data_IF_205603859321
#
_entry.id   IF_205603859321
#
_cell.length_a   1.000
_cell.length_b   1.000
_cell.length_c   1.000
_cell.angle_alpha   90.00
_cell.angle_beta   90.00
_cell.angle_gamma   90.00
#
_symmetry.space_group_name_H-M   'P 1'
#
loop_
_entity.id
_entity.type
_entity.pdbx_description
1 polymer ?
#
# COMPACT_ATOMS: atom_id res chain seq x y z
N UNK A 1 31.93 -17.62 -55.59
CA UNK A 1 30.75 -17.42 -54.99
C UNK A 1 30.58 -17.43 -53.38
N UNK A 2 30.55 -16.23 -52.79
CA UNK A 2 30.22 -16.06 -51.49
C UNK A 2 28.91 -15.91 -51.09
N UNK A 3 29.04 -17.12 -50.04
CA UNK A 3 27.66 -16.90 -48.85
C UNK A 3 28.21 -16.64 -48.00
N UNK A 4 28.72 -15.67 -47.17
CA UNK A 4 28.96 -15.25 -46.13
C UNK A 4 28.27 -13.60 -45.57
N UNK A 5 26.64 -13.20 -45.69
CA UNK A 5 26.28 -12.17 -44.86
C UNK A 5 24.99 -12.15 -45.16
N UNK A 6 24.69 -12.84 -43.87
CA UNK A 6 23.35 -12.72 -43.61
C UNK A 6 23.02 -13.07 -41.99
N UNK A 7 23.44 -12.54 -41.23
CA UNK A 7 23.21 -13.11 -39.13
C UNK A 7 23.76 -12.01 -38.41
N UNK A 8 23.23 -10.99 -38.78
CA UNK A 8 23.85 -9.61 -37.43
C UNK A 8 22.51 -8.97 -37.34
N UNK A 9 21.02 -9.22 -37.75
CA UNK A 9 20.19 -8.24 -37.22
C UNK A 9 18.94 -8.80 -36.67
N UNK A 10 19.38 -9.48 -36.00
CA UNK A 10 18.03 -9.99 -34.68
C UNK A 10 18.27 -9.69 -33.28
N UNK A 11 19.52 -8.67 -32.77
CA UNK A 11 19.56 -9.04 -31.38
C UNK A 11 19.48 -7.42 -30.92
N UNK A 12 18.68 -6.66 -31.71
CA UNK A 12 18.25 -4.61 -31.12
C UNK A 12 17.41 -5.17 -30.43
N UNK A 13 15.83 -6.48 -30.21
CA UNK A 13 14.80 -5.27 -30.52
C UNK A 13 14.20 -6.06 -28.70
N UNK A 14 15.06 -6.96 -27.96
CA UNK A 14 14.84 -7.02 -26.64
C UNK A 14 14.88 -5.95 -25.57
N UNK A 15 15.54 -4.64 -25.74
CA UNK A 15 15.76 -4.02 -24.69
C UNK A 15 15.17 -2.87 -24.34
N UNK A 16 13.98 -2.68 -24.80
CA UNK A 16 12.84 -1.45 -25.30
C UNK A 16 11.64 -1.53 -24.11
N UNK A 17 11.42 -2.94 -23.97
CA UNK A 17 9.81 -3.30 -23.23
C UNK A 17 9.75 -2.78 -21.81
N UNK A 18 10.92 -2.80 -20.79
CA UNK A 18 11.23 -2.92 -19.48
C UNK A 18 11.91 -1.65 -18.85
N UNK A 19 12.01 -0.03 -19.94
CA UNK A 19 12.36 1.02 -19.02
C UNK A 19 10.96 1.78 -18.74
N UNK A 20 9.99 1.83 -18.79
CA UNK A 20 8.85 2.49 -18.50
C UNK A 20 8.21 2.16 -17.43
N UNK A 21 8.26 0.80 -16.84
CA UNK A 21 7.88 0.76 -15.61
C UNK A 21 8.80 1.19 -14.61
N UNK A 22 10.35 1.04 -14.54
CA UNK A 22 11.48 1.36 -13.97
C UNK A 22 11.21 2.50 -13.72
N UNK A 23 10.70 3.77 -14.30
CA UNK A 23 10.64 5.18 -14.45
C UNK A 23 9.39 5.31 -13.59
N UNK A 24 8.26 4.77 -14.03
CA UNK A 24 7.06 5.17 -13.37
C UNK A 24 7.64 4.69 -11.13
N UNK A 25 7.94 3.96 -11.29
CA UNK A 25 8.19 3.48 -9.89
C UNK A 25 9.36 4.65 -9.24
N UNK A 26 10.41 4.67 -10.18
CA UNK A 26 11.63 6.23 -9.65
C UNK A 26 10.56 7.52 -9.41
N UNK A 27 9.49 7.25 -10.29
CA UNK A 27 9.02 8.76 -10.40
C UNK A 27 7.96 9.00 -8.78
N UNK A 28 7.40 7.58 -9.05
CA UNK A 28 6.74 7.52 -7.23
C UNK A 28 7.75 8.04 -6.08
N UNK A 29 8.88 7.10 -6.21
CA UNK A 29 9.79 7.29 -5.19
C UNK A 29 10.38 8.75 -4.68
N UNK A 30 10.12 9.49 -6.01
CA UNK A 30 10.41 11.17 -6.15
C UNK A 30 9.64 11.38 -5.05
N UNK A 31 8.27 11.34 -5.65
CA UNK A 31 6.87 11.80 -4.82
C UNK A 31 7.13 11.40 -3.34
N UNK A 32 7.13 10.14 -2.95
CA UNK A 32 7.24 10.05 -1.54
C UNK A 32 8.66 11.20 -0.65
N UNK A 33 9.60 10.94 -1.21
CA UNK A 33 10.84 11.43 -0.55
C UNK A 33 10.74 13.01 -0.76
N UNK A 34 10.09 13.38 -1.49
CA UNK A 34 8.90 15.11 -1.40
C UNK A 34 8.77 15.07 0.07
N UNK A 35 7.78 14.28 0.14
CA UNK A 35 6.31 14.57 0.89
C UNK A 35 5.48 15.04 0.82
N UNK A 36 4.31 15.26 1.45
CA UNK A 36 2.72 15.82 1.11
C UNK A 36 2.19 14.57 0.14
N UNK A 37 2.27 13.81 0.43
CA UNK A 37 1.70 12.47 0.11
C UNK A 37 1.04 11.90 0.60
N UNK A 38 -0.32 10.97 0.47
CA UNK A 38 -1.20 10.13 1.46
C UNK A 38 -0.82 8.68 1.09
N UNK A 39 -0.61 7.88 1.34
CA UNK A 39 -0.39 6.55 1.03
C UNK A 39 -1.23 5.44 1.64
N UNK A 40 -2.04 4.71 0.71
CA UNK A 40 -2.56 3.76 1.32
C UNK A 40 -2.25 2.18 1.23
N UNK A 41 -2.00 1.90 1.86
CA UNK A 41 -0.82 0.41 2.57
C UNK A 41 -2.01 -0.86 2.37
N UNK A 42 -2.20 -1.81 2.16
CA UNK A 42 -3.20 -2.89 2.20
C UNK A 42 -2.05 -3.52 3.64
N UNK A 43 -2.47 -4.15 4.52
CA UNK A 43 -2.02 -5.22 5.48
C UNK A 43 -1.05 -5.97 4.36
N UNK A 44 0.09 -6.54 5.51
CA UNK A 44 0.85 -7.31 4.45
C UNK A 44 0.02 -8.80 4.58
N UNK A 45 0.97 -9.70 4.11
CA UNK A 45 0.09 -11.21 4.28
C UNK A 45 -0.29 -11.91 5.53
N UNK A 46 -1.31 -12.39 5.30
CA UNK A 46 -2.07 -12.99 6.69
C UNK A 46 -1.71 -14.41 6.41
N UNK A 47 -1.92 -15.20 7.38
CA UNK A 47 -2.17 -16.20 7.43
C UNK A 47 -3.29 -17.32 6.50
N UNK A 48 -3.06 -18.45 6.16
CA UNK A 48 -3.95 -18.97 4.68
C UNK A 48 -5.74 -18.63 5.26
N UNK A 49 -6.51 -18.49 4.06
CA UNK A 49 -8.30 -18.60 4.46
C UNK A 49 -8.62 -17.02 4.19
N UNK A 50 -10.03 -17.13 4.35
CA UNK A 50 -10.48 -16.05 4.02
C UNK A 50 -11.84 -15.79 4.81
N UNK A 51 -11.59 -14.12 5.11
CA UNK A 51 -12.74 -13.43 6.12
C UNK A 51 -11.36 -13.29 7.78
N UNK A 52 -11.78 -13.54 8.78
CA UNK A 52 -11.63 -13.42 9.86
C UNK A 52 -12.95 -14.64 10.83
N UNK A 53 -12.04 -15.29 11.19
CA UNK A 53 -12.84 -16.56 12.01
C UNK A 53 -14.68 -15.85 12.68
N UNK A 54 -15.60 -16.36 12.49
CA UNK A 54 -16.66 -16.05 13.32
C UNK A 54 -16.35 -15.91 14.79
N UNK A 55 -17.05 -14.91 15.15
CA UNK A 55 -17.23 -14.45 17.13
C UNK A 55 -15.57 -13.52 16.86
N UNK A 56 -15.00 -13.30 16.04
CA UNK A 56 -13.56 -11.98 15.95
C UNK A 56 -14.48 -10.99 16.93
N UNK A 57 -13.27 -10.04 17.88
CA UNK A 57 -13.58 -9.03 17.54
C UNK A 57 -12.08 -8.44 17.76
N UNK A 58 -12.52 -7.47 17.82
CA UNK A 58 -11.40 -5.43 17.33
C UNK A 58 -10.29 -5.62 18.30
N UNK A 59 -10.71 -6.00 20.01
CA UNK A 59 -10.04 -6.05 20.98
C UNK A 59 -9.02 -7.18 21.20
N UNK A 60 -9.02 -8.34 20.71
CA UNK A 60 -9.07 -9.74 21.28
C UNK A 60 -8.19 -10.45 19.61
N UNK A 61 -7.12 -9.73 19.83
CA UNK A 61 -6.35 -10.64 18.37
C UNK A 61 -6.42 -11.99 18.39
N UNK A 62 -6.25 -12.30 19.24
CA UNK A 62 -6.02 -14.08 18.93
C UNK A 62 -7.54 -14.32 18.29
N UNK A 63 -8.55 -14.05 18.23
CA UNK A 63 -9.96 -14.30 17.55
C UNK A 63 -9.52 -14.06 15.97
N UNK A 64 -8.80 -12.94 15.21
CA UNK A 64 -8.47 -12.46 14.21
C UNK A 64 -7.91 -13.18 13.41
N UNK A 65 -8.13 -13.22 11.86
CA UNK A 65 -6.99 -13.87 11.04
C UNK A 65 -5.64 -12.48 11.20
N UNK A 66 -4.90 -12.73 11.80
CA UNK A 66 -3.40 -11.93 11.79
C UNK A 66 -2.36 -12.30 10.79
N UNK A 67 -1.36 -11.43 10.78
CA UNK A 67 -0.14 -11.93 10.02
C UNK A 67 0.61 -13.31 9.73
N UNK A 68 0.94 -13.72 9.00
CA UNK A 68 1.85 -14.95 8.48
C UNK A 68 3.57 -13.98 8.87
N UNK A 69 4.17 -15.41 8.99
CA UNK A 69 5.53 -14.82 9.15
C UNK A 69 6.32 -14.59 7.96
N UNK A 70 5.70 -15.05 6.71
CA UNK A 70 6.45 -14.32 5.67
C UNK A 70 5.81 -13.04 5.54
N UNK A 71 4.47 -12.98 6.18
CA UNK A 71 3.68 -11.00 5.81
C UNK A 71 4.63 -10.58 6.79
N UNK A 72 5.04 -10.72 8.03
CA UNK A 72 6.03 -10.21 8.73
C UNK A 72 7.07 -10.10 8.55
N UNK A 73 7.38 -10.56 7.93
CA UNK A 73 9.43 -10.96 6.94
C UNK A 73 8.94 -9.41 5.68
N UNK A 74 7.73 -9.74 4.96
CA UNK A 74 7.61 -8.64 3.89
C UNK A 74 7.25 -7.17 4.56
N UNK A 75 6.63 -6.91 5.32
CA UNK A 75 6.74 -5.61 6.35
C UNK A 75 8.32 -5.14 6.98
N UNK A 76 8.65 -5.98 7.50
CA UNK A 76 10.29 -5.84 7.52
C UNK A 76 10.76 -4.89 6.45
N UNK A 77 11.19 -6.17 5.48
CA UNK A 77 11.96 -5.60 3.99
C UNK A 77 11.35 -4.09 3.83
N UNK A 78 10.16 -3.86 3.99
CA UNK A 78 9.22 -2.59 3.13
C UNK A 78 9.83 -1.91 4.40
N UNK A 79 9.90 -1.91 5.56
CA UNK A 79 10.74 -0.88 6.37
C UNK A 79 11.99 -0.22 6.33
N UNK A 80 13.36 -1.05 5.77
CA UNK A 80 14.35 -1.34 4.98
C UNK A 80 14.13 -0.45 3.99
N UNK A 81 13.10 -0.83 2.64
CA UNK A 81 13.55 -0.10 1.79
C UNK A 81 12.90 1.32 1.88
N UNK A 82 11.98 1.57 2.63
CA UNK A 82 11.37 3.17 2.75
C UNK A 82 12.29 4.26 3.39
N UNK A 83 13.16 2.94 4.61
CA UNK A 83 14.55 3.89 4.94
C UNK A 83 15.41 4.25 3.86
N UNK A 84 15.95 2.89 3.35
CA UNK A 84 17.13 3.08 2.35
C UNK A 84 17.11 4.17 1.31
N UNK A 85 15.10 4.59 0.91
CA UNK A 85 15.09 5.42 0.17
C UNK A 85 14.77 6.91 0.39
N UNK A 86 14.79 7.24 1.81
CA UNK A 86 14.73 8.40 2.71
C UNK A 86 13.23 9.06 2.44
N UNK A 87 12.74 8.27 2.58
CA UNK A 87 10.89 8.45 2.38
C UNK A 87 10.42 9.02 4.03
N UNK A 88 10.48 10.14 4.15
CA UNK A 88 10.12 10.57 5.01
C UNK A 88 8.58 10.16 5.92
N UNK A 89 8.44 9.56 6.76
CA UNK A 89 7.03 9.04 7.36
C UNK A 89 6.36 10.18 8.53
N UNK A 90 5.18 10.68 8.46
CA UNK A 90 4.96 11.84 9.12
C UNK A 90 3.72 11.08 9.63
N UNK A 91 2.05 10.72 9.42
CA UNK A 91 1.49 10.27 10.34
C UNK A 91 1.16 9.29 9.82
N UNK A 92 0.98 7.87 10.69
CA UNK A 92 0.48 6.54 10.62
C UNK A 92 -0.99 6.50 11.02
N UNK A 93 -1.79 6.01 10.37
CA UNK A 93 -3.32 5.48 10.65
C UNK A 93 -3.25 4.36 10.07
N UNK A 94 -4.20 3.53 11.00
CA UNK A 94 -4.19 1.75 10.87
C UNK A 94 -6.11 1.93 11.22
N UNK A 95 -6.52 0.84 10.29
CA UNK A 95 -7.28 -0.21 10.46
C UNK A 95 -7.31 -0.67 11.88
N UNK A 96 -8.36 -0.97 12.99
CA UNK A 96 -8.37 -1.25 14.48
C UNK A 96 -8.35 -3.03 14.25
N UNK A 97 -8.10 -3.29 12.91
CA UNK A 97 -7.59 -5.10 12.95
C UNK A 97 -6.35 -4.91 13.20
N UNK A 98 -5.79 -6.10 14.50
CA UNK A 98 -4.51 -6.40 14.74
C UNK A 98 -3.44 -6.56 13.30
N UNK A 99 -4.00 -6.96 12.07
CA UNK A 99 -2.97 -7.32 10.99
C UNK A 99 -2.83 -5.93 10.58
N UNK A 100 -3.44 -4.73 10.60
CA UNK A 100 -3.56 -3.39 10.30
C UNK A 100 -2.42 -2.80 11.39
N UNK A 101 -2.39 -2.69 12.47
CA UNK A 101 -1.90 -2.66 13.39
C UNK A 101 -0.74 -3.15 13.37
N UNK A 102 -0.27 -4.40 13.42
CA UNK A 102 0.91 -4.90 13.47
C UNK A 102 1.60 -4.82 12.17
N UNK A 103 1.14 -4.38 10.63
CA UNK A 103 1.56 -3.67 9.63
C UNK A 103 2.55 -2.61 9.74
N UNK A 104 1.75 -1.93 10.43
CA UNK A 104 2.15 -0.27 10.85
C UNK A 104 3.40 -0.38 11.70
N UNK A 105 3.03 -1.01 12.61
CA UNK A 105 4.42 -1.30 13.29
C UNK A 105 5.69 -2.33 12.27
N UNK A 106 5.97 -2.54 12.12
CA UNK A 106 6.85 -3.42 11.48
C UNK A 106 7.19 -2.96 10.33
N UNK A 107 6.28 -2.06 9.64
CA UNK A 107 6.97 -1.40 7.98
C UNK A 107 7.22 0.05 7.77
N UNK A 108 6.06 0.70 9.04
CA UNK A 108 6.39 2.15 9.32
C UNK A 108 7.00 2.69 10.77
N UNK A 109 7.37 1.43 11.49
CA UNK A 109 8.26 2.24 12.82
C UNK A 109 6.71 2.69 13.61
N UNK A 110 5.85 2.49 13.44
CA UNK A 110 4.36 3.10 14.52
C UNK A 110 4.06 2.06 15.32
N UNK A 111 4.78 2.03 16.69
CA UNK A 111 4.15 0.74 17.83
C UNK A 111 2.63 0.96 17.97
N UNK A 112 2.18 2.64 17.66
CA UNK A 112 0.70 2.89 18.18
C UNK A 112 -0.07 3.97 17.18
N UNK A 113 -0.19 3.15 16.24
CA UNK A 113 -0.68 4.25 14.92
C UNK A 113 -2.63 4.32 15.54
N UNK A 114 -2.66 5.69 14.87
CA UNK A 114 -3.94 6.05 15.33
C UNK A 114 -4.75 4.97 14.36
N UNK A 115 -5.92 4.66 15.19
CA UNK A 115 -6.68 3.79 15.12
C UNK A 115 -7.85 4.70 14.38
N UNK A 116 -8.41 4.27 13.04
CA UNK A 116 -9.03 4.81 11.98
C UNK A 116 -10.14 3.97 11.67
N UNK A 117 -11.66 3.86 12.38
CA UNK A 117 -12.60 2.87 12.00
C UNK A 117 -12.96 3.06 10.32
N UNK A 118 -12.74 4.54 9.76
CA UNK A 118 -13.02 4.36 8.56
C UNK A 118 -11.84 3.85 7.42
N UNK A 119 -10.84 2.99 7.81
CA UNK A 119 -9.99 2.23 7.55
C UNK A 119 -10.17 0.45 7.64
N UNK A 120 -11.56 0.44 8.33
CA UNK A 120 -11.91 -1.00 8.60
C UNK A 120 -12.09 -1.44 7.50
N UNK A 121 -12.35 -3.19 7.52
CA UNK A 121 -12.95 -4.15 6.38
C UNK A 121 -13.83 -4.23 5.76
N UNK A 122 -13.95 -3.67 4.69
CA UNK A 122 -15.50 -3.58 4.13
C UNK A 122 -15.71 -5.04 3.18
N UNK A 123 -14.71 -6.21 3.60
CA UNK A 123 -15.44 -7.38 3.26
C UNK A 123 -16.11 -8.24 3.50
N UNK A 124 -17.56 -8.66 2.84
CA UNK A 124 -18.65 -9.07 3.22
C UNK A 124 -19.45 -7.81 4.05
N UNK A 125 -19.26 -6.37 3.72
CA UNK A 125 -19.96 -5.43 4.46
C UNK A 125 -19.98 -4.30 3.80
N UNK A 126 -20.98 -4.62 2.67
CA UNK A 126 -21.62 -3.78 1.80
C UNK A 126 -22.16 -2.31 2.33
N UNK A 127 -23.18 -2.71 3.23
CA UNK A 127 -24.15 -1.70 3.87
C UNK A 127 -22.93 -0.84 4.63
N UNK A 128 -21.93 -0.83 5.15
CA UNK A 128 -20.65 0.06 5.49
C UNK A 128 -20.03 1.22 4.53
N UNK A 129 -20.11 0.72 3.51
CA UNK A 129 -19.26 0.86 2.17
C UNK A 129 -19.54 3.16 2.11
N UNK A 130 -20.76 3.42 1.98
CA UNK A 130 -20.94 4.62 2.14
C UNK A 130 -20.61 5.73 2.81
N UNK A 131 -21.19 5.06 4.17
CA UNK A 131 -20.93 5.95 5.37
C UNK A 131 -19.24 5.82 6.00
N UNK A 132 -18.35 4.76 5.77
CA UNK A 132 -16.99 4.37 5.49
C UNK A 132 -16.21 5.52 4.90
N UNK A 133 -16.66 5.25 3.39
CA UNK A 133 -16.05 6.40 2.32
C UNK A 133 -16.36 8.05 2.99
N UNK A 134 -17.64 8.23 3.51
CA UNK A 134 -17.53 9.72 3.53
C UNK A 134 -16.73 9.84 4.88
N UNK A 135 -16.35 9.32 5.61
CA UNK A 135 -15.44 9.38 6.71
C UNK A 135 -13.97 9.15 5.92
N UNK A 136 -13.39 8.78 5.25
CA UNK A 136 -11.79 8.12 4.55
C UNK A 136 -12.07 9.16 3.30
N UNK A 137 -12.71 9.65 2.94
CA UNK A 137 -12.14 10.67 1.45
C UNK A 137 -11.94 11.99 2.35
N UNK A 138 -12.24 12.75 3.28
CA UNK A 138 -11.56 13.93 3.69
C UNK A 138 -10.10 13.65 3.77
N UNK A 139 -9.49 12.21 4.95
CA UNK A 139 -8.41 12.07 5.29
C UNK A 139 -7.53 11.84 4.43
N UNK A 140 -7.92 10.67 2.84
CA UNK A 140 -7.28 10.83 1.91
C UNK A 140 -7.05 12.14 0.99
N UNK A 141 -7.76 13.08 1.29
CA UNK A 141 -7.60 14.42 0.38
C UNK A 141 -6.56 15.25 0.88
N UNK A 142 -6.67 14.98 2.50
CA UNK A 142 -5.74 16.06 3.17
C UNK A 142 -4.55 15.84 3.16
N UNK A 143 -4.04 17.06 2.77
CA UNK A 143 -2.39 17.33 2.61
C UNK A 143 -1.35 17.21 4.04
N UNK A 144 -0.87 16.30 4.13
CA UNK A 144 0.20 16.08 5.14
C UNK A 144 1.13 17.06 5.98
N UNK A 145 0.80 17.54 6.66
CA UNK A 145 1.51 18.73 7.53
C UNK A 145 3.03 18.69 7.39
N UNK A 146 3.80 17.16 7.73
CA UNK A 146 5.46 16.32 7.82
C UNK A 146 5.45 15.56 7.36
N UNK A 147 6.18 15.34 5.95
CA UNK A 147 6.63 13.66 5.26
C UNK A 147 5.18 13.64 5.12
N UNK A 148 5.10 12.05 4.78
CA UNK A 148 3.84 11.80 4.09
C UNK A 148 2.54 10.98 4.98
N UNK A 149 1.43 11.08 4.94
CA UNK A 149 0.61 9.90 5.61
C UNK A 149 0.19 8.68 5.07
N UNK A 150 0.47 7.83 6.14
CA UNK A 150 0.33 6.24 5.66
C UNK A 150 -0.52 5.70 6.64
N UNK A 151 -1.87 5.32 5.53
CA UNK A 151 -3.03 4.72 6.18
C UNK A 151 -2.95 3.39 5.72
N UNK A 152 -2.94 2.38 6.95
CA UNK A 152 -2.75 0.91 6.50
C UNK A 152 -4.32 0.25 6.42
N UNK A 153 -4.76 -0.55 5.55
CA UNK A 153 -6.29 -0.39 5.54
C UNK A 153 -6.46 -2.13 4.82
N UNK A 154 -7.12 -2.53 4.44
CA UNK A 154 -8.12 -4.10 3.71
C UNK A 154 -8.08 -3.51 2.23
N UNK A 155 -7.74 -4.60 1.42
CA UNK A 155 -7.99 -4.64 -0.25
C UNK A 155 -9.14 -4.30 -0.64
N UNK A 156 -10.60 -4.47 0.15
CA UNK A 156 -11.98 -4.23 -0.19
C UNK A 156 -12.07 -2.62 0.25
N UNK A 157 -11.19 -2.01 0.97
CA UNK A 157 -11.37 -0.47 1.43
C UNK A 157 -10.92 0.12 0.33
N UNK A 158 -9.22 -0.28 0.09
CA UNK A 158 -8.49 0.35 -0.81
C UNK A 158 -9.60 0.73 -2.13
N UNK A 159 -10.12 -0.53 -2.45
CA UNK A 159 -10.86 -0.89 -4.22
C UNK A 159 -12.31 -0.02 -3.85
N UNK A 160 -12.62 -0.01 -3.02
CA UNK A 160 -13.59 0.86 -2.79
C UNK A 160 -13.66 2.41 -2.47
N UNK A 161 -12.53 3.01 -2.46
CA UNK A 161 -12.04 4.25 -2.44
C UNK A 161 -11.16 4.61 -3.58
N UNK A 162 -10.53 3.63 -4.53
CA UNK A 162 -9.51 4.29 -5.54
C UNK A 162 -9.97 3.48 -6.68
N UNK A 163 -10.85 2.05 -6.53
CA UNK A 163 -10.85 1.37 -7.81
C UNK A 163 -9.78 0.61 -8.22
N UNK A 164 -8.48 0.52 -7.46
CA UNK A 164 -7.37 -0.29 -7.44
C UNK A 164 -7.39 -1.52 -6.13
N UNK A 165 -7.56 -2.64 -6.82
CA UNK A 165 -7.28 -3.96 -6.24
C UNK A 165 -5.54 -4.19 -5.86
N UNK A 166 -4.96 -3.91 -4.34
CA UNK A 166 -3.79 -3.85 -3.99
C UNK A 166 -2.94 -5.02 -3.14
N UNK A 167 -2.01 -5.43 -4.11
CA UNK A 167 -1.47 -6.83 -3.55
C UNK A 167 -0.98 -6.41 -1.90
N UNK A 168 -0.79 -7.83 -0.99
CA UNK A 168 -0.60 -7.68 0.22
C UNK A 168 0.67 -6.63 0.57
N UNK A 169 0.60 -5.50 1.59
CA UNK A 169 1.89 -4.72 1.56
C UNK A 169 2.06 -4.03 0.38
N UNK A 170 1.10 -3.23 -0.61
CA UNK A 170 1.37 -2.78 -2.21
C UNK A 170 1.37 -1.14 -1.20
N UNK A 171 0.97 -0.50 -1.84
CA UNK A 171 0.93 1.08 -1.91
C UNK A 171 0.48 1.33 -2.96
N UNK A 172 -0.78 2.18 -2.35
CA UNK A 172 -1.46 2.75 -3.79
C UNK A 172 -0.87 4.67 -3.59
N UNK A 173 -0.31 4.95 -3.60
CA UNK A 173 0.19 6.80 -3.65
C UNK A 173 -0.82 8.07 -4.23
N UNK A 174 -1.60 8.69 -3.32
CA UNK A 174 -2.25 9.75 -3.94
C UNK A 174 -1.77 10.91 -3.10
N UNK A 175 -2.05 11.99 -4.16
CA UNK A 175 -1.57 13.19 -4.42
C UNK A 175 -3.04 13.85 -3.93
N UNK A 176 -2.91 14.74 -2.51
CA UNK A 176 -4.13 15.10 -2.05
C UNK A 176 -4.15 16.37 -2.47
N UNK A 177 -5.20 16.95 -3.08
CA UNK A 177 -5.92 18.37 -3.48
C UNK A 177 -6.59 19.09 -2.49
N UNK A 178 -7.55 18.69 -1.27
CA UNK A 178 -7.96 19.31 0.08
C UNK A 178 -9.29 18.80 -0.56
N UNK A 179 -10.28 19.29 0.44
CA UNK A 179 -12.01 19.15 0.67
C UNK A 179 -12.58 17.28 -0.23
N UNK A 180 -11.36 16.67 0.78
CA UNK A 180 -11.50 15.18 0.48
C UNK A 180 -11.22 14.53 -1.30
N UNK A 181 -10.41 15.42 -1.98
CA UNK A 181 -10.24 15.41 -3.47
C UNK A 181 -8.72 14.88 -3.49
N UNK A 182 -8.54 13.63 -4.12
CA UNK A 182 -7.08 13.26 -4.68
C UNK A 182 -7.23 12.70 -5.83
N UNK A 183 -5.87 12.61 -6.30
CA UNK A 183 -5.45 11.98 -7.67
C UNK A 183 -4.35 11.12 -7.34
N UNK A 184 -4.64 9.81 -7.76
CA UNK A 184 -3.84 8.08 -7.73
C UNK A 184 -2.89 8.71 -8.29
N UNK A 185 -1.63 8.83 -7.88
CA UNK A 185 -0.28 9.37 -8.94
C UNK A 185 0.46 7.68 -9.02
N UNK A 186 -0.10 6.38 -8.41
CA UNK A 186 0.42 5.44 -8.78
C UNK A 186 0.57 4.31 -7.72
N UNK A 187 0.73 2.72 -7.94
CA UNK A 187 0.56 1.92 -6.84
C UNK A 187 2.75 1.44 -6.51
N UNK A 188 2.71 0.82 -5.79
CA UNK A 188 4.06 0.24 -5.95
C UNK A 188 4.30 -0.91 -4.87
N UNK A 189 4.75 -2.31 -5.38
CA UNK A 189 4.90 -3.41 -4.34
C UNK A 189 6.26 -3.12 -4.25
N UNK A 190 6.79 -2.69 -3.04
CA UNK A 190 8.88 -2.50 -2.80
C UNK A 190 8.84 -3.33 -2.27
N UNK A 191 8.13 -4.43 -1.75
CA UNK A 191 9.04 -5.60 -0.80
C UNK A 191 9.52 -7.21 -1.63
N UNK A 192 9.30 -6.88 -3.10
CA UNK A 192 10.10 -7.86 -4.09
C UNK A 192 10.92 -6.89 -4.24
N UNK A 193 11.91 -7.81 -4.69
CA UNK A 193 13.42 -7.43 -5.24
C UNK A 193 12.95 -7.15 -6.55
#
# INVERSE_FOLDING_TARGET
MNLHQTSRLLALVAAFAWAPMAMADEALWKLLQAGGQVVLMRHALTTPGVGDPDGMTLDNCASQRNLSEEGRGHARQLAQVLRARGVPVGRVLASPWCRCIETAGLALGSSQPERTPALGNLFGRPELRERQLAELRPLAGQKPAKGNTFMVSHGSTIVALTGISPDTAEMVVLTPQGGGRFTVAGRMLAHRP
#
